data_IF_748700329905
#
_entry.id   IF_748700329905
#
_cell.length_a   1.000
_cell.length_b   1.000
_cell.length_c   1.000
_cell.angle_alpha   90.00
_cell.angle_beta   90.00
_cell.angle_gamma   90.00
#
_symmetry.space_group_name_H-M   'P 1'
#
loop_
_entity.id
_entity.type
_entity.pdbx_description
1 polymer ?
#
# COMPACT_ATOMS: atom_id res chain seq x y z
N UNK A 1 -3.27 -18.18 -3.17
CA UNK A 1 -4.32 -17.17 -4.25
C UNK A 1 -3.66 -16.03 -5.01
N UNK A 2 -2.94 -16.16 -6.13
CA UNK A 2 -2.88 -14.75 -6.81
C UNK A 2 -4.47 -13.95 -7.34
N UNK A 3 -3.52 -12.67 -7.38
CA UNK A 3 -4.47 -11.26 -7.63
C UNK A 3 -5.59 -12.12 -8.65
N UNK A 4 -5.09 -12.23 -9.81
CA UNK A 4 -5.35 -12.77 -10.90
C UNK A 4 -6.87 -13.60 -10.91
N UNK A 5 -6.52 -14.71 -9.97
CA UNK A 5 -7.41 -16.06 -9.40
C UNK A 5 -8.46 -15.43 -8.39
N UNK A 6 -7.93 -13.69 -7.85
CA UNK A 6 -9.55 -13.45 -7.02
C UNK A 6 -10.16 -12.50 -7.82
N UNK A 7 -9.83 -11.99 -8.82
CA UNK A 7 -10.51 -11.18 -9.83
C UNK A 7 -11.12 -11.82 -10.95
N UNK A 8 -11.18 -13.31 -11.11
CA UNK A 8 -11.47 -14.25 -11.90
C UNK A 8 -13.24 -14.51 -11.48
N UNK A 9 -12.59 -14.99 -9.59
CA UNK A 9 -13.85 -15.31 -8.91
C UNK A 9 -14.95 -14.20 -8.86
N UNK A 10 -14.45 -12.64 -8.61
CA UNK A 10 -14.84 -11.31 -8.32
C UNK A 10 -15.70 -11.55 -9.86
N UNK A 11 -15.38 -11.42 -10.69
CA UNK A 11 -16.13 -11.12 -12.12
C UNK A 11 -17.18 -12.51 -12.02
N UNK A 12 -16.52 -13.45 -11.73
CA UNK A 12 -17.68 -14.52 -11.96
C UNK A 12 -19.02 -14.78 -11.09
N UNK A 13 -19.03 -14.20 -9.94
CA UNK A 13 -19.91 -13.80 -8.84
C UNK A 13 -20.70 -12.42 -9.29
N UNK A 14 -20.49 -11.86 -9.96
CA UNK A 14 -20.92 -10.33 -10.03
C UNK A 14 -21.59 -10.43 -11.90
N UNK A 15 -21.26 -11.02 -12.26
CA UNK A 15 -22.19 -11.82 -13.47
C UNK A 15 -23.26 -12.10 -13.03
N UNK A 16 -22.80 -13.89 -12.24
CA UNK A 16 -23.83 -14.70 -12.04
C UNK A 16 -24.47 -13.91 -10.96
N UNK A 17 -24.24 -12.99 -10.21
CA UNK A 17 -25.42 -12.72 -9.45
C UNK A 17 -26.39 -11.61 -10.63
N UNK A 18 -25.87 -10.99 -11.16
CA UNK A 18 -26.19 -9.85 -12.40
C UNK A 18 -27.45 -11.05 -13.01
N UNK A 19 -26.84 -11.95 -13.66
CA UNK A 19 -27.95 -13.59 -14.26
C UNK A 19 -29.04 -13.89 -13.81
N UNK A 20 -29.01 -14.24 -12.28
CA UNK A 20 -29.68 -14.61 -11.34
C UNK A 20 -31.05 -14.00 -11.20
N UNK A 21 -30.50 -12.29 -10.78
CA UNK A 21 -31.35 -11.24 -10.88
C UNK A 21 -32.01 -11.14 -12.25
N UNK A 22 -32.02 -11.49 -13.22
CA UNK A 22 -32.22 -10.85 -14.48
C UNK A 22 -33.55 -12.07 -15.01
N UNK A 23 -32.97 -13.27 -14.53
CA UNK A 23 -33.99 -14.56 -14.54
C UNK A 23 -35.34 -14.69 -13.41
N UNK A 24 -35.08 -14.39 -11.97
CA UNK A 24 -35.91 -13.74 -11.34
C UNK A 24 -36.76 -12.42 -11.85
N UNK A 25 -36.21 -11.37 -12.21
CA UNK A 25 -37.24 -10.40 -12.47
C UNK A 25 -38.24 -11.28 -14.06
N UNK A 26 -37.67 -11.94 -15.10
CA UNK A 26 -38.47 -12.75 -15.75
C UNK A 26 -39.47 -13.22 -15.36
N UNK A 27 -39.20 -14.05 -14.35
CA UNK A 27 -40.24 -15.18 -13.68
C UNK A 27 -41.37 -14.49 -12.85
N UNK A 28 -41.01 -13.10 -12.19
CA UNK A 28 -42.45 -12.56 -11.85
C UNK A 28 -42.87 -11.85 -12.68
N UNK A 29 -42.11 -11.62 -13.59
CA UNK A 29 -42.98 -10.62 -15.03
C UNK A 29 -44.04 -11.69 -15.60
N UNK A 30 -43.89 -12.91 -15.45
CA UNK A 30 -44.32 -13.77 -16.05
C UNK A 30 -45.57 -14.78 -15.39
N UNK A 31 -44.95 -15.30 -13.88
CA UNK A 31 -45.88 -15.48 -13.09
C UNK A 31 -47.06 -14.72 -12.06
N UNK A 32 -46.21 -13.48 -12.06
CA UNK A 32 -47.26 -12.46 -11.16
C UNK A 32 -48.45 -11.24 -12.54
N UNK A 33 -49.79 -11.60 -12.22
CA UNK A 33 -50.35 -10.77 -13.21
C UNK A 33 -50.91 -9.37 -12.55
N UNK A 34 -50.72 -9.54 -11.18
CA UNK A 34 -50.97 -8.18 -10.25
C UNK A 34 -49.94 -7.12 -10.39
N UNK A 35 -49.84 -6.00 -10.91
CA UNK A 35 -49.06 -4.93 -10.98
C UNK A 35 -48.63 -4.41 -10.05
N UNK A 36 -48.88 -4.25 -9.20
CA UNK A 36 -48.88 -4.26 -7.74
C UNK A 36 -47.34 -4.97 -7.23
N UNK A 37 -48.32 -6.08 -6.98
CA UNK A 37 -47.09 -6.89 -6.01
C UNK A 37 -46.10 -7.81 -7.57
N UNK A 38 -46.42 -7.91 -8.62
CA UNK A 38 -44.70 -7.41 -9.74
C UNK A 38 -44.20 -6.17 -9.61
N UNK A 39 -44.60 -4.95 -9.10
CA UNK A 39 -44.18 -4.36 -8.89
C UNK A 39 -42.85 -4.23 -7.95
N UNK A 40 -43.46 -4.50 -6.72
CA UNK A 40 -43.02 -5.00 -4.90
C UNK A 40 -42.04 -6.50 -5.47
N UNK A 41 -42.66 -7.38 -6.61
CA UNK A 41 -41.36 -8.30 -6.32
C UNK A 41 -40.19 -7.98 -7.03
N UNK A 42 -40.08 -7.19 -8.42
CA UNK A 42 -39.05 -6.22 -8.90
C UNK A 42 -38.21 -5.54 -7.87
N UNK A 43 -38.46 -4.40 -7.03
CA UNK A 43 -37.79 -3.97 -5.95
C UNK A 43 -37.39 -4.63 -5.27
N UNK A 44 -38.07 -6.00 -4.83
CA UNK A 44 -37.42 -6.73 -3.58
C UNK A 44 -36.10 -7.54 -4.30
N UNK A 45 -36.03 -8.06 -5.53
CA UNK A 45 -35.08 -8.34 -6.39
C UNK A 45 -34.02 -7.30 -6.51
N UNK A 46 -34.19 -6.24 -6.86
CA UNK A 46 -33.13 -5.34 -7.23
C UNK A 46 -32.49 -5.11 -5.86
N UNK A 47 -32.85 -4.67 -4.78
CA UNK A 47 -33.07 -4.62 -3.46
C UNK A 47 -31.74 -5.70 -3.19
N UNK A 48 -32.00 -7.07 -3.07
CA UNK A 48 -31.44 -8.27 -3.52
C UNK A 48 -29.88 -8.47 -4.34
N UNK A 49 -30.62 -7.39 -5.03
CA UNK A 49 -28.85 -7.58 -6.31
C UNK A 49 -27.92 -6.42 -5.74
N UNK A 50 -28.10 -5.52 -5.41
CA UNK A 50 -27.41 -5.04 -4.69
C UNK A 50 -26.59 -5.09 -3.44
N UNK A 51 -27.48 -5.51 -2.14
CA UNK A 51 -27.00 -6.28 -1.09
C UNK A 51 -25.92 -7.38 -1.71
N UNK A 52 -26.25 -7.96 -2.70
CA UNK A 52 -25.12 -9.27 -2.68
C UNK A 52 -24.38 -8.50 -3.50
N UNK A 53 -24.34 -7.44 -4.76
CA UNK A 53 -22.91 -6.78 -5.23
C UNK A 53 -22.31 -5.91 -4.01
N UNK A 54 -22.95 -5.26 -2.81
CA UNK A 54 -22.00 -5.34 -1.90
C UNK A 54 -21.15 -6.32 -0.93
N UNK A 55 -21.80 -7.14 -0.83
CA UNK A 55 -21.09 -8.02 -0.41
C UNK A 55 -20.49 -8.90 -1.19
N UNK A 56 -20.38 -8.96 -2.27
CA UNK A 56 -19.27 -9.55 -2.88
C UNK A 56 -18.20 -8.57 -3.33
N UNK A 57 -18.05 -7.33 -3.48
CA UNK A 57 -17.51 -6.11 -3.38
C UNK A 57 -16.34 -6.32 -1.98
N UNK A 58 -16.89 -5.99 -0.71
CA UNK A 58 -16.32 -5.98 0.26
C UNK A 58 -15.45 -7.39 0.38
N UNK A 59 -16.28 -8.87 -0.24
CA UNK A 59 -15.36 -9.95 0.65
C UNK A 59 -14.05 -9.24 -0.76
N UNK A 60 -14.39 -9.11 -1.91
CA UNK A 60 -12.89 -8.60 -3.25
C UNK A 60 -12.10 -8.08 -2.30
N UNK A 61 -12.52 -6.65 -1.81
CA UNK A 61 -11.78 -6.33 -1.36
C UNK A 61 -11.00 -6.47 0.11
N UNK A 62 -11.26 -7.16 0.97
CA UNK A 62 -10.90 -7.82 2.12
C UNK A 62 -9.91 -8.54 1.28
N UNK A 63 -10.10 -9.56 0.48
CA UNK A 63 -9.36 -10.71 -0.04
C UNK A 63 -7.62 -10.06 -0.65
N UNK A 64 -8.10 -8.85 -1.05
CA UNK A 64 -7.16 -8.18 -2.32
C UNK A 64 -6.07 -7.35 -1.13
N UNK A 65 -6.48 -6.32 -0.14
CA UNK A 65 -6.17 -5.92 1.35
C UNK A 65 -5.22 -7.10 1.86
N UNK A 66 -5.69 -8.63 1.87
CA UNK A 66 -4.71 -9.28 2.86
C UNK A 66 -3.58 -9.55 1.71
N UNK A 67 -3.86 -9.88 0.75
CA UNK A 67 -3.08 -10.32 -0.27
C UNK A 67 -1.67 -9.32 -0.37
N UNK A 68 -2.41 -7.59 -0.29
CA UNK A 68 -1.11 -7.02 -0.71
C UNK A 68 -0.59 -6.22 0.63
N UNK A 69 -0.98 -6.55 2.02
CA UNK A 69 -0.64 -5.83 2.80
C UNK A 69 -0.73 -6.76 4.25
N UNK A 70 -1.49 -8.06 3.66
CA UNK A 70 -0.53 -9.03 4.95
C UNK A 70 -0.36 -9.94 4.52
N UNK A 71 -0.16 -10.57 3.22
CA UNK A 71 0.66 -11.95 3.18
C UNK A 71 1.79 -10.59 2.03
N UNK A 72 1.94 -9.88 1.76
CA UNK A 72 2.95 -9.04 1.31
C UNK A 72 3.37 -9.51 0.05
N UNK A 73 2.07 -10.38 -1.11
CA UNK A 73 2.47 -10.79 -2.00
C UNK A 73 2.81 -10.06 -3.25
N UNK A 74 4.49 -9.57 -3.60
CA UNK A 74 4.82 -8.64 -4.55
C UNK A 74 4.17 -8.75 -6.07
N UNK A 75 4.08 -10.00 -6.66
CA UNK A 75 3.50 -10.72 -7.78
C UNK A 75 1.93 -10.33 -7.64
N UNK A 76 1.12 -10.37 -6.59
CA UNK A 76 0.12 -10.15 -6.80
C UNK A 76 -0.35 -8.01 -6.37
N UNK A 77 0.98 -7.39 -5.89
CA UNK A 77 1.20 -6.13 -5.95
C UNK A 77 1.44 -6.02 -7.84
N UNK A 78 2.38 -6.34 -8.41
CA UNK A 78 2.74 -6.12 -9.60
C UNK A 78 1.52 -6.44 -10.72
N UNK A 79 0.64 -7.40 -10.64
CA UNK A 79 -0.63 -7.84 -10.80
C UNK A 79 -1.85 -6.85 -10.56
N UNK A 80 -1.90 -6.23 -9.72
CA UNK A 80 -2.75 -5.46 -9.15
C UNK A 80 -2.86 -4.27 -10.00
N UNK A 81 -1.46 -3.67 -10.21
CA UNK A 81 -1.05 -2.22 -10.61
C UNK A 81 -1.35 -2.25 -11.65
N UNK A 82 -0.84 -3.08 -12.98
CA UNK A 82 -0.99 -3.59 -14.47
C UNK A 82 -2.46 -3.50 -14.44
N UNK A 83 -3.29 -3.90 -13.83
CA UNK A 83 -4.62 -4.22 -14.54
C UNK A 83 -5.44 -3.10 -13.81
N UNK A 84 -4.98 -1.96 -13.26
CA UNK A 84 -6.12 -0.95 -12.91
C UNK A 84 -5.30 0.35 -13.54
N UNK A 85 -3.80 0.26 -13.57
CA UNK A 85 -3.70 1.38 -14.69
C UNK A 85 -4.57 1.13 -16.15
N UNK A 86 -4.87 0.11 -16.52
CA UNK A 86 -5.91 0.46 -17.74
C UNK A 86 -7.38 0.37 -17.82
N UNK A 87 -7.62 0.72 -16.11
CA UNK A 87 -9.14 0.02 -16.10
C UNK A 87 -9.97 1.82 -16.60
N UNK A 88 -10.87 1.47 -17.21
CA UNK A 88 -11.99 3.02 -17.73
C UNK A 88 -12.11 3.47 -16.59
N UNK A 89 -12.38 3.25 -15.17
CA UNK A 89 -12.70 4.29 -13.86
C UNK A 89 -11.47 4.78 -13.50
N UNK A 90 -11.38 6.49 -13.82
CA UNK A 90 -10.35 6.95 -13.12
C UNK A 90 -9.80 6.94 -11.49
N UNK A 91 -10.54 6.66 -11.16
CA UNK A 91 -10.16 6.20 -9.33
C UNK A 91 -9.61 5.10 -9.32
N UNK A 92 -9.63 4.37 -10.04
CA UNK A 92 -8.81 2.60 -10.02
C UNK A 92 -7.56 3.00 -10.63
N UNK A 93 -7.70 3.94 -11.71
CA UNK A 93 -6.25 4.34 -12.57
C UNK A 93 -4.99 5.24 -11.25
N UNK A 94 -5.88 6.34 -10.58
CA UNK A 94 -5.37 6.84 -9.48
C UNK A 94 -4.52 6.07 -8.63
N UNK A 95 -5.69 5.26 -8.30
CA UNK A 95 -5.20 4.27 -7.36
C UNK A 95 -4.01 3.06 -7.42
N UNK A 96 -3.82 2.81 -9.08
CA UNK A 96 -3.02 1.87 -9.13
C UNK A 96 -1.77 2.63 -9.40
N UNK A 97 -2.03 4.67 -9.61
CA UNK A 97 -0.43 4.91 -10.07
C UNK A 97 0.38 5.03 -8.13
N UNK A 98 -0.55 5.50 -7.19
CA UNK A 98 -0.51 5.64 -5.55
C UNK A 98 0.06 4.27 -5.61
N UNK A 99 -0.55 3.33 -5.93
CA UNK A 99 0.53 1.85 -5.21
C UNK A 99 1.70 2.07 -6.17
N UNK A 100 1.63 2.07 -7.27
CA UNK A 100 3.23 2.02 -8.23
C UNK A 100 4.03 2.51 -7.09
N UNK A 101 3.65 3.83 -6.60
CA UNK A 101 4.92 4.70 -5.66
C UNK A 101 5.14 3.95 -4.66
N UNK A 102 4.12 3.08 -4.23
CA UNK A 102 4.61 2.97 -2.95
C UNK A 102 5.22 1.24 -2.90
N UNK A 103 5.16 0.60 -4.50
CA UNK A 103 6.09 -0.54 -4.34
C UNK A 103 7.16 -0.39 -4.64
N UNK A 104 7.82 1.26 -5.64
CA UNK A 104 8.98 1.39 -6.04
C UNK A 104 9.75 1.62 -4.68
N UNK A 105 8.79 2.39 -3.62
CA UNK A 105 9.43 2.77 -2.46
C UNK A 105 9.91 1.52 -1.17
N UNK A 106 9.22 0.19 -1.72
CA UNK A 106 8.90 -0.83 -1.14
C UNK A 106 10.43 -1.89 -1.41
N UNK A 107 10.54 -1.74 -2.85
CA UNK A 107 11.29 -2.59 -3.72
C UNK A 107 12.77 -1.52 -3.74
N UNK A 108 12.89 -0.37 -3.33
CA UNK A 108 13.83 0.14 -3.13
C UNK A 108 14.33 1.39 -4.01
N UNK A 109 13.71 1.18 -4.96
CA UNK A 109 13.67 2.28 -6.46
C UNK A 109 12.96 3.29 -6.15
N UNK A 110 13.92 3.98 -5.37
CA UNK A 110 13.51 5.64 -4.33
C UNK A 110 13.68 6.37 -5.88
N UNK A 111 14.48 6.16 -6.72
CA UNK A 111 14.52 7.68 -7.83
C UNK A 111 13.13 7.41 -8.49
N UNK A 112 12.78 5.87 -9.22
CA UNK A 112 11.40 5.89 -9.46
C UNK A 112 10.39 6.22 -9.05
N UNK A 113 10.19 6.37 -7.86
CA UNK A 113 9.18 6.34 -6.25
C UNK A 113 8.88 8.19 -6.47
N UNK A 114 10.18 8.49 -6.45
CA UNK A 114 10.10 10.13 -6.78
C UNK A 114 9.59 10.79 -7.90
N UNK A 115 9.87 10.10 -8.99
CA UNK A 115 9.50 10.36 -10.47
C UNK A 115 8.45 10.11 -10.51
N UNK A 116 7.31 8.99 -10.17
CA UNK A 116 6.03 8.66 -10.31
C UNK A 116 5.19 9.35 -9.23
N UNK A 117 5.72 9.49 -7.74
CA UNK A 117 4.95 10.53 -7.03
C UNK A 117 4.96 11.94 -7.20
N UNK A 118 6.13 12.93 -7.96
CA UNK A 118 5.83 13.77 -8.67
C UNK A 118 4.69 14.07 -9.96
N UNK A 119 4.95 12.77 -10.58
CA UNK A 119 3.85 12.41 -11.66
C UNK A 119 2.25 12.14 -11.24
N UNK A 120 1.75 11.58 -10.14
CA UNK A 120 0.31 11.03 -9.93
C UNK A 120 -0.32 12.25 -8.78
N UNK A 121 1.19 13.10 -8.56
CA UNK A 121 0.80 14.78 -7.64
C UNK A 121 0.15 15.50 -8.43
N UNK A 122 0.27 15.54 -10.11
CA UNK A 122 -0.17 16.16 -10.65
C UNK A 122 -1.42 15.63 -11.39
N UNK A 123 -2.29 15.06 -10.92
CA UNK A 123 -3.49 14.20 -11.40
C UNK A 123 -4.67 14.87 -11.27
N UNK A 124 -5.30 15.41 -12.25
CA UNK A 124 -7.07 15.96 -12.24
C UNK A 124 -7.80 14.99 -11.24
N UNK A 125 -8.25 15.35 -10.02
CA UNK A 125 -9.46 14.21 -9.43
C UNK A 125 -8.37 13.81 -8.45
N UNK A 126 -7.40 14.03 -7.91
CA UNK A 126 -6.90 13.33 -6.83
C UNK A 126 -7.48 13.92 -5.62
N UNK A 127 -7.87 12.76 -4.78
CA UNK A 127 -8.67 12.71 -3.24
C UNK A 127 -7.55 13.39 -2.70
N UNK A 128 -7.86 14.26 -1.42
CA UNK A 128 -6.70 14.38 -0.76
C UNK A 128 -5.69 13.41 0.06
N UNK A 129 -6.56 12.99 0.70
CA UNK A 129 -5.72 11.28 1.23
C UNK A 129 -5.13 10.30 0.11
N UNK A 130 -4.69 10.27 -0.98
CA UNK A 130 -4.39 10.18 -2.00
C UNK A 130 -3.08 10.82 -2.05
N UNK A 131 -3.15 12.00 -2.35
CA UNK A 131 -2.06 13.10 -1.98
C UNK A 131 -1.40 13.07 -0.80
N UNK A 132 -2.34 13.20 0.83
CA UNK A 132 -1.42 13.03 1.87
C UNK A 132 -0.46 11.59 1.50
N UNK A 133 -1.04 10.21 0.93
CA UNK A 133 0.05 9.44 0.95
C UNK A 133 1.00 9.38 0.18
N UNK A 134 0.80 10.09 -1.27
CA UNK A 134 1.76 10.22 -2.04
C UNK A 134 2.68 11.15 -1.17
N UNK A 135 2.60 12.44 -1.13
CA UNK A 135 3.27 13.49 -0.45
C UNK A 135 4.25 12.68 0.82
N UNK A 136 3.54 11.63 1.14
CA UNK A 136 4.13 10.78 2.45
C UNK A 136 5.62 10.50 1.75
N UNK A 137 4.99 9.13 0.67
CA UNK A 137 6.44 8.21 -0.25
C UNK A 137 7.32 9.17 -0.63
N UNK A 138 6.66 10.74 -1.30
CA UNK A 138 7.54 11.33 -1.94
C UNK A 138 8.95 11.97 -1.08
N UNK A 139 9.05 12.91 0.29
CA UNK A 139 9.51 13.22 0.92
C UNK A 139 10.56 11.50 1.65
N UNK A 140 10.05 10.23 1.73
CA UNK A 140 10.74 9.88 2.30
C UNK A 140 11.39 8.66 1.30
N UNK A 141 10.73 9.28 0.19
CA UNK A 141 11.90 8.57 -1.40
C UNK A 141 12.92 9.77 -1.63
N UNK A 142 12.77 10.94 -1.49
CA UNK A 142 14.20 11.76 -1.46
C UNK A 142 14.96 11.79 -0.47
N UNK A 143 14.71 11.46 0.71
CA UNK A 143 15.88 10.85 1.80
C UNK A 143 16.07 9.64 1.32
N UNK A 144 15.95 8.98 1.13
CA UNK A 144 16.74 7.69 0.94
C UNK A 144 17.50 7.41 -0.81
N UNK A 145 16.81 8.38 -1.42
CA UNK A 145 17.63 8.83 -3.21
C UNK A 145 18.63 9.53 -3.00
N UNK A 146 18.84 10.41 -1.63
CA UNK A 146 19.66 11.55 -1.93
C UNK A 146 20.78 11.66 -0.58
N UNK A 147 21.62 10.49 -0.80
CA UNK A 147 22.77 10.46 0.00
C UNK A 147 23.42 11.71 0.74
N UNK A 148 23.77 12.82 -0.12
CA UNK A 148 24.08 13.93 0.07
C UNK A 148 23.15 14.70 0.48
N UNK A 149 22.29 14.74 0.53
CA UNK A 149 20.97 15.56 1.01
C UNK A 149 21.30 16.57 3.01
N UNK A 150 21.09 17.74 2.89
CA UNK A 150 21.80 18.21 4.39
C UNK A 150 20.50 18.17 4.73
N UNK A 151 20.62 18.80 6.45
CA UNK A 151 19.90 18.92 7.29
C UNK A 151 18.69 19.76 6.90
N UNK A 152 18.91 21.15 6.61
CA UNK A 152 18.68 22.17 5.98
C UNK A 152 17.57 21.78 4.71
N UNK A 153 18.29 21.05 3.52
CA UNK A 153 17.25 20.88 2.73
C UNK A 153 16.14 20.05 3.51
N UNK A 154 16.41 19.00 3.89
CA UNK A 154 15.26 18.12 4.53
C UNK A 154 14.34 19.20 5.21
N UNK A 155 14.68 20.10 6.13
CA UNK A 155 14.01 20.70 6.23
C UNK A 155 12.86 22.07 5.97
N UNK A 156 13.33 22.31 4.40
CA UNK A 156 13.06 23.14 3.61
C UNK A 156 11.66 21.90 2.73
N UNK A 157 12.15 20.80 2.77
CA UNK A 157 11.23 20.25 1.87
C UNK A 157 10.08 19.58 2.93
N UNK A 158 10.20 19.50 4.55
CA UNK A 158 8.94 18.97 5.25
C UNK A 158 8.03 20.06 5.36
N UNK A 159 8.72 21.62 5.36
CA UNK A 159 7.89 22.82 5.33
C UNK A 159 6.86 23.08 3.93
N UNK A 160 7.46 22.41 3.11
CA UNK A 160 6.60 22.55 1.70
C UNK A 160 5.70 21.42 1.62
N UNK A 161 5.70 20.51 2.26
CA UNK A 161 4.29 19.47 2.23
C UNK A 161 3.05 19.99 2.97
N UNK A 162 2.10 19.78 1.73
CA UNK A 162 0.85 20.22 1.86
C UNK A 162 -0.16 19.14 2.45
N UNK A 163 -0.09 18.18 3.26
CA UNK A 163 -0.32 16.92 3.88
C UNK A 163 -1.64 17.50 4.48
N UNK A 164 -2.72 16.99 4.46
CA UNK A 164 -4.08 17.93 5.38
C UNK A 164 -4.06 16.97 6.17
N UNK A 165 -4.02 15.92 6.33
CA UNK A 165 -4.19 15.41 7.73
C UNK A 165 -2.64 15.77 8.56
N UNK A 166 -3.50 16.08 9.84
CA UNK A 166 -2.16 16.75 10.93
C UNK A 166 -1.59 15.34 11.54
N UNK A 167 -2.34 14.24 11.74
CA UNK A 167 -1.66 12.78 12.46
C UNK A 167 -0.28 12.20 11.25
N UNK A 168 -1.05 12.55 9.93
CA UNK A 168 0.10 11.85 8.47
C UNK A 168 1.19 12.90 8.52
N UNK A 169 0.80 14.22 8.43
CA UNK A 169 1.80 15.29 8.82
C UNK A 169 2.27 15.10 9.79
N UNK A 170 2.15 15.79 10.88
CA UNK A 170 3.71 15.01 11.83
C UNK A 170 4.02 13.69 11.72
N UNK A 171 3.71 12.57 11.20
CA UNK A 171 4.00 11.11 11.14
C UNK A 171 5.24 11.50 10.07
N UNK A 172 4.64 11.61 8.68
CA UNK A 172 5.54 12.12 7.83
C UNK A 172 7.01 12.95 8.33
N UNK A 173 6.62 13.93 8.57
CA UNK A 173 8.11 14.33 9.78
C UNK A 173 8.82 13.25 10.25
N UNK A 174 8.60 13.02 10.86
CA UNK A 174 9.14 12.68 12.62
C UNK A 174 10.05 10.88 11.68
N UNK A 175 8.74 10.61 11.02
CA UNK A 175 10.01 9.50 9.65
C UNK A 175 10.78 9.61 9.33
N UNK A 176 10.74 11.07 8.17
CA UNK A 176 11.52 11.14 7.51
C UNK A 176 12.72 12.19 8.06
N UNK A 177 12.90 12.33 9.23
CA UNK A 177 13.89 13.16 9.75
C UNK A 177 14.78 11.48 10.92
N UNK A 178 13.76 10.58 11.17
CA UNK A 178 14.29 9.49 11.59
C UNK A 178 15.57 8.56 10.62
N UNK A 179 14.58 8.99 9.32
CA UNK A 179 15.74 8.09 7.82
C UNK A 179 16.61 8.68 7.82
N UNK A 180 16.49 10.16 7.89
CA UNK A 180 17.71 11.12 7.64
C UNK A 180 19.13 11.01 8.47
N UNK A 181 18.58 10.40 10.05
CA UNK A 181 19.28 10.75 10.73
C UNK A 181 20.08 9.27 10.80
N UNK A 182 19.42 7.83 10.61
CA UNK A 182 19.76 6.78 10.67
C UNK A 182 20.69 6.61 9.13
N UNK A 183 20.11 7.14 7.90
CA UNK A 183 20.99 6.70 6.93
C UNK A 183 21.99 7.70 6.16
N UNK A 184 21.85 8.74 6.62
CA UNK A 184 22.81 9.72 6.13
C UNK A 184 23.58 10.37 7.05
N UNK A 185 22.99 11.05 8.31
CA UNK A 185 23.84 11.64 9.47
C UNK A 185 24.67 10.50 10.28
N UNK A 186 24.07 9.33 10.36
CA UNK A 186 24.57 7.93 10.66
C UNK A 186 24.38 8.15 12.34
N UNK A 187 23.61 9.15 12.34
CA UNK A 187 23.08 9.65 13.87
C UNK A 187 22.16 8.58 14.67
N UNK A 188 22.49 7.90 15.62
CA UNK A 188 21.16 7.50 16.72
C UNK A 188 19.68 8.05 16.58
N UNK A 189 18.33 7.49 16.47
CA UNK A 189 16.93 8.07 16.36
C UNK A 189 16.04 6.78 16.80
N UNK A 190 15.57 7.13 18.40
CA UNK A 190 14.71 6.22 18.74
C UNK A 190 13.42 6.10 18.22
N UNK A 191 13.34 6.80 17.18
CA UNK A 191 11.99 6.88 16.52
C UNK A 191 11.00 5.37 16.14
N UNK A 192 11.54 4.54 15.72
CA UNK A 192 11.04 3.41 15.35
C UNK A 192 11.37 2.75 16.18
N UNK A 193 11.67 2.74 17.84
CA UNK A 193 11.92 1.76 18.93
C UNK A 193 10.07 1.72 19.64
N UNK A 194 9.39 2.88 18.87
CA UNK A 194 8.40 2.93 19.89
C UNK A 194 6.97 2.90 18.84
N UNK A 195 7.66 2.60 17.33
CA UNK A 195 6.14 1.83 17.14
C UNK A 195 6.09 0.47 16.53
N UNK A 196 4.86 0.03 16.24
CA UNK A 196 4.29 -0.96 15.72
C UNK A 196 3.22 -0.95 14.56
N UNK A 197 3.20 -1.96 13.98
CA UNK A 197 1.53 -1.63 12.64
C UNK A 197 1.60 -3.07 12.51
N UNK A 198 0.02 -3.11 11.99
CA UNK A 198 -0.52 -4.38 11.14
C UNK A 198 -0.29 -4.85 10.75
N UNK A 199 0.29 -4.14 9.35
CA UNK A 199 0.62 -4.66 8.24
C UNK A 199 2.47 -5.13 7.86
N UNK A 200 2.51 -5.38 7.11
CA UNK A 200 3.65 -6.32 7.27
C UNK A 200 4.84 -6.21 6.36
N UNK A 201 4.42 -4.95 5.82
CA UNK A 201 5.73 -4.39 5.25
C UNK A 201 6.49 -2.92 5.99
N UNK A 202 5.46 -2.40 6.26
CA UNK A 202 5.96 -1.46 7.68
C UNK A 202 6.65 -2.18 8.94
N UNK A 203 6.19 -3.38 8.68
CA UNK A 203 6.51 -4.12 10.39
C UNK A 203 8.04 -4.43 9.99
N UNK A 204 8.28 -4.87 8.60
CA UNK A 204 9.63 -5.37 8.43
C UNK A 204 10.71 -4.22 8.17
N UNK A 205 10.05 -2.80 7.48
CA UNK A 205 10.80 -1.44 8.07
C UNK A 205 11.03 -0.73 9.25
N UNK A 206 10.45 -1.33 10.17
CA UNK A 206 10.46 -1.06 11.55
C UNK A 206 11.76 -1.68 12.30
N UNK A 207 11.50 -3.37 11.75
CA UNK A 207 12.56 -4.03 12.60
C UNK A 207 13.95 -3.35 12.08
N UNK A 208 14.09 -2.98 10.37
CA UNK A 208 15.37 -2.78 9.79
C UNK A 208 16.04 -2.10 10.10
N UNK A 209 14.95 -0.38 10.35
CA UNK A 209 15.59 0.55 11.16
C UNK A 209 15.65 0.67 12.48
N UNK A 210 14.56 -0.31 13.06
CA UNK A 210 15.82 -0.86 14.77
C UNK A 210 17.13 -0.98 14.75
N UNK A 211 17.34 -2.32 13.57
CA UNK A 211 18.58 -2.82 13.75
C UNK A 211 19.56 -1.98 13.19
N UNK A 212 18.88 -0.91 12.33
CA UNK A 212 20.57 0.16 12.04
C UNK A 212 20.50 0.89 12.90
N UNK A 213 19.58 1.55 13.70
CA UNK A 213 20.10 2.35 14.89
C UNK A 213 20.66 1.28 16.29
N UNK A 214 20.63 0.05 16.51
CA UNK A 214 21.20 -0.88 17.36
C UNK A 214 22.69 -0.82 16.46
N UNK A 215 22.91 -0.76 15.09
CA UNK A 215 24.29 -0.90 14.95
C UNK A 215 24.99 0.46 15.44
N UNK A 216 24.25 1.64 14.76
CA UNK A 216 24.90 3.10 15.46
C UNK A 216 24.86 3.12 16.72
N UNK A 217 23.45 2.48 17.64
CA UNK A 217 24.68 2.52 19.38
C UNK A 217 25.94 1.40 19.68
N UNK A 218 26.05 0.81 18.31
CA UNK A 218 27.17 -0.18 19.20
C UNK A 218 26.31 -1.62 19.55
N UNK A 219 25.53 -1.94 19.63
CA UNK A 219 24.64 -2.83 20.00
C UNK A 219 24.85 -4.00 19.19
N UNK A 220 25.52 -4.59 18.63
CA UNK A 220 25.64 -6.20 17.40
C UNK A 220 24.67 -6.69 18.02
N UNK A 221 24.71 -7.15 19.27
CA UNK A 221 23.78 -8.46 19.22
C UNK A 221 22.39 -7.81 19.06
N UNK A 222 22.04 -7.13 19.81
CA UNK A 222 20.30 -6.47 19.35
C UNK A 222 20.56 -6.76 18.01
N UNK A 223 20.89 -5.93 16.74
CA UNK A 223 21.20 -5.45 15.30
C UNK A 223 21.00 -6.65 14.75
N UNK A 224 22.02 -7.67 15.38
CA UNK A 224 22.30 -9.19 14.85
C UNK A 224 20.70 -9.84 14.92
N UNK A 225 20.07 -9.90 16.42
CA UNK A 225 18.28 -10.57 16.12
C UNK A 225 18.24 -10.16 15.57
N UNK A 226 17.73 -8.80 15.30
CA UNK A 226 16.51 -7.99 14.60
C UNK A 226 17.13 -8.50 13.11
N UNK A 227 17.79 -8.19 12.11
CA UNK A 227 18.47 -8.60 10.89
C UNK A 227 17.64 -10.35 10.81
N UNK A 228 17.90 -11.15 11.60
CA UNK A 228 18.00 -12.43 11.42
C UNK A 228 16.37 -12.45 11.50
N UNK A 229 15.46 -11.94 11.79
CA UNK A 229 13.72 -11.78 11.65
C UNK A 229 13.75 -11.77 10.12
N UNK A 230 14.99 -10.59 9.34
CA UNK A 230 14.19 -10.52 7.92
C UNK A 230 14.77 -10.87 6.94
N UNK A 231 15.65 -12.12 6.90
CA UNK A 231 16.59 -12.68 6.16
C UNK A 231 15.43 -13.74 5.06
N UNK A 232 14.36 -14.20 5.91
CA UNK A 232 13.68 -14.99 5.18
C UNK A 232 12.62 -14.67 4.52
N UNK A 233 12.44 -13.29 4.57
CA UNK A 233 11.67 -12.26 3.35
C UNK A 233 11.66 -12.31 2.07
N UNK A 234 10.99 -11.66 1.43
CA UNK A 234 11.28 -11.67 -0.15
C UNK A 234 11.71 -10.70 -0.43
N UNK A 235 13.50 -11.17 -1.08
CA UNK A 235 14.50 -10.80 -1.58
C UNK A 235 13.93 -9.26 -2.17
N UNK A 236 12.85 -9.32 -3.24
CA UNK A 236 12.73 -7.79 -3.67
C UNK A 236 12.58 -7.08 -2.48
N UNK A 237 12.36 -7.05 -1.65
CA UNK A 237 12.46 -5.92 -1.22
C UNK A 237 13.23 -5.13 -0.24
N UNK A 238 13.79 -4.11 -0.58
CA UNK A 238 14.82 -3.02 0.04
C UNK A 238 15.05 -3.78 1.24
N UNK A 239 14.71 -3.81 2.23
CA UNK A 239 15.10 -3.70 3.51
C UNK A 239 15.84 -5.15 4.11
N UNK A 240 15.00 -6.22 2.80
CA UNK A 240 15.86 -7.67 3.02
C UNK A 240 17.26 -7.80 2.32
N UNK A 241 16.76 -7.23 1.80
CA UNK A 241 18.32 -6.84 0.58
C UNK A 241 19.43 -6.14 1.66
N UNK A 242 19.19 -4.83 2.06
CA UNK A 242 20.03 -4.62 2.90
C UNK A 242 20.07 -5.35 4.10
N UNK A 243 19.10 -5.81 4.89
CA UNK A 243 19.69 -6.20 5.79
C UNK A 243 20.51 -7.98 5.72
N UNK A 244 20.83 -8.31 4.80
CA UNK A 244 22.08 -9.59 3.81
C UNK A 244 23.07 -8.71 3.66
N UNK A 245 23.25 -7.37 3.49
CA UNK A 245 24.27 -6.29 3.27
C UNK A 245 25.00 -6.44 4.70
N UNK A 246 24.40 -6.05 5.35
CA UNK A 246 24.58 -5.76 7.22
C UNK A 246 25.62 -7.09 7.94
N UNK A 247 24.55 -8.03 7.46
CA UNK A 247 25.04 -9.61 8.28
C UNK A 247 26.39 -10.14 7.74
N UNK A 248 26.24 -9.83 6.00
CA UNK A 248 27.68 -10.29 5.57
C UNK A 248 28.50 -8.95 6.23
N UNK A 249 28.74 -7.42 5.72
CA UNK A 249 29.88 -7.01 6.42
C UNK A 249 30.29 -7.25 8.00
N UNK A 250 29.30 -7.67 8.44
CA UNK A 250 29.48 -7.80 10.23
C UNK A 250 29.88 -9.37 10.22
N UNK A 251 30.69 -10.19 8.81
CA UNK A 251 31.33 -11.57 9.25
C UNK A 251 32.69 -11.06 9.06
N UNK A 252 33.22 -9.76 8.41
CA UNK A 252 34.36 -9.79 7.59
C UNK A 252 35.29 -9.28 8.71
N UNK A 253 34.89 -8.40 9.79
CA UNK A 253 35.39 -7.85 11.31
C UNK A 253 35.43 -8.91 12.34
#
# INVERSE_FOLDING_TARGET
MDYQAVRKKYTLYTRGTGIVATILILCVAVVISDTLLQTVGVLVIFAGLLLGIQLINKWYLGIVAKLLHVDLDLASWKQYIEFNKTAKRVALQIDAKTTEVSFAYMTGDFETAVQKAKEALKLEGLKPQFKDILESYLIRSVVLSQPELSREELDVLLNELTITDPTLAKKTEQVSVALYDLTIAHESNDYFETLTNEFKYPQLEIIYYQALNATIKGDADRANELLRKLVHEDKELYVVRMTKVLLNGTVER
#
